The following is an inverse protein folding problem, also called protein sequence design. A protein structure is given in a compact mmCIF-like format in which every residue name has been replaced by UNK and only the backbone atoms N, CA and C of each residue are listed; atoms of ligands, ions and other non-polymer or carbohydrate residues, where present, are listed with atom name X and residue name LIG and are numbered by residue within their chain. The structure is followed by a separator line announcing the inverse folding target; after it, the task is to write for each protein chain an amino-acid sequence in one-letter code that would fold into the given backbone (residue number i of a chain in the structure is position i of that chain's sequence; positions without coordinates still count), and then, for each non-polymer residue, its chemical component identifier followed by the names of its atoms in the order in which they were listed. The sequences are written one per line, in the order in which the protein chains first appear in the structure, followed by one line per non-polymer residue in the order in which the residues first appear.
data_IF_177352493061
#
_entry.id   IF_177352493061
#
_cell.length_a   1.000
_cell.length_b   1.000
_cell.length_c   1.000
_cell.angle_alpha   90.00
_cell.angle_beta   90.00
_cell.angle_gamma   90.00
#
_symmetry.space_group_name_H-M   'P 1'
#
loop_
_entity.id
_entity.type
_entity.pdbx_description
1 polymer ?
#
# COMPACT_ATOMS: atom_id res chain seq x y z
N UNK A 1 16.21 7.12 1.81
CA UNK A 1 14.56 7.09 2.03
C UNK A 1 14.05 6.66 3.26
N UNK A 2 13.04 7.52 4.32
CA UNK A 2 12.50 6.92 5.36
C UNK A 2 11.04 6.41 4.99
N UNK A 3 10.76 4.96 5.19
CA UNK A 3 9.62 4.56 4.87
C UNK A 3 8.38 4.01 5.98
N UNK A 4 7.17 4.27 6.46
CA UNK A 4 6.27 3.96 7.56
C UNK A 4 5.46 2.66 7.23
N UNK A 5 5.14 2.21 8.76
CA UNK A 5 4.51 0.88 8.33
C UNK A 5 3.47 1.58 9.38
N UNK A 6 2.66 1.32 9.09
CA UNK A 6 0.88 1.46 10.25
C UNK A 6 0.53 -0.51 10.45
N UNK A 7 0.55 0.06 12.36
CA UNK A 7 -0.10 -1.40 12.68
C UNK A 7 -0.49 -1.52 14.24
N UNK A 8 -1.18 -2.79 14.57
CA UNK A 8 -1.74 -2.79 15.85
C UNK A 8 -0.50 -3.37 16.66
N UNK A 9 1.21 -3.64 16.05
CA UNK A 9 1.76 -4.14 16.46
C UNK A 9 3.75 -3.68 16.06
N UNK A 10 4.51 -3.50 16.65
CA UNK A 10 5.74 -3.24 16.24
C UNK A 10 6.21 -4.84 15.13
N UNK A 11 6.46 -4.10 14.21
CA UNK A 11 6.98 -4.87 12.99
C UNK A 11 8.53 -4.93 12.99
N UNK A 12 9.31 -5.25 13.71
CA UNK A 12 10.70 -5.11 13.82
C UNK A 12 11.47 -5.92 12.27
N UNK A 13 10.45 -7.58 12.12
CA UNK A 13 10.91 -8.39 11.11
C UNK A 13 10.07 -8.02 10.29
N UNK A 14 9.68 -7.27 8.86
CA UNK A 14 8.52 -7.17 8.01
C UNK A 14 8.85 -8.84 7.11
N UNK A 15 7.35 -9.42 7.21
CA UNK A 15 7.14 -10.86 6.94
C UNK A 15 6.42 -10.56 5.47
N UNK A 16 6.10 -11.13 4.66
CA UNK A 16 4.78 -11.64 3.63
C UNK A 16 4.21 -12.03 5.20
N UNK A 17 2.86 -11.42 4.91
CA UNK A 17 1.93 -12.22 5.55
C UNK A 17 0.46 -12.01 4.26
N UNK A 18 0.15 -13.38 4.45
CA UNK A 18 -1.38 -13.81 3.16
C UNK A 18 -2.51 -13.19 4.24
N UNK A 19 -2.80 -11.92 3.55
CA UNK A 19 -4.07 -10.54 4.22
C UNK A 19 -5.11 -12.37 4.07
N UNK A 20 -6.15 -11.89 5.47
CA UNK A 20 -7.72 -12.49 4.99
C UNK A 20 -8.15 -11.64 3.94
N UNK A 21 -7.98 -10.38 3.13
CA UNK A 21 -9.11 -9.67 2.44
C UNK A 21 -8.12 -9.08 1.05
N UNK A 22 -8.65 -8.92 -0.06
CA UNK A 22 -8.01 -8.30 -1.13
C UNK A 22 -7.28 -6.98 -1.03
N UNK A 23 -6.53 -6.82 -1.30
CA UNK A 23 -5.28 -5.26 -1.06
C UNK A 23 -5.37 -4.49 -2.83
N UNK A 24 -4.93 -3.07 -2.60
CA UNK A 24 -4.93 -2.55 -3.48
C UNK A 24 -3.80 -3.14 -4.40
N UNK A 25 -2.38 -3.61 -4.55
CA UNK A 25 -1.25 -4.19 -4.71
C UNK A 25 -0.89 -5.87 -4.68
N UNK A 26 -2.09 -6.25 -3.88
CA UNK A 26 -1.95 -7.83 -3.68
C UNK A 26 -1.55 -8.07 -2.51
N UNK A 27 -0.64 -9.58 -2.40
CA UNK A 27 -0.59 -9.88 -0.52
C UNK A 27 0.90 -9.19 -0.29
N UNK A 28 1.58 -8.13 0.06
CA UNK A 28 2.43 -7.95 0.61
C UNK A 28 3.04 -6.85 1.94
N UNK A 29 4.40 -6.46 2.00
CA UNK A 29 3.96 -5.70 2.91
C UNK A 29 3.94 -4.39 2.68
N UNK A 30 3.56 -3.42 3.94
CA UNK A 30 3.03 -1.88 3.01
C UNK A 30 3.19 -1.07 3.73
N UNK A 31 4.40 -0.36 3.01
CA UNK A 31 4.43 1.02 3.51
C UNK A 31 4.31 2.67 2.79
N UNK A 32 4.61 3.79 3.39
CA UNK A 32 4.14 4.77 2.75
C UNK A 32 5.44 5.60 3.22
N UNK A 33 5.57 6.99 2.32
CA UNK A 33 6.62 7.97 2.88
C UNK A 33 6.05 9.04 3.71
N UNK A 34 4.34 8.95 3.75
CA UNK A 34 3.86 9.52 4.46
C UNK A 34 3.72 9.29 6.15
N UNK A 35 3.78 9.86 7.09
CA UNK A 35 3.88 9.70 7.99
C UNK A 35 2.59 9.31 9.17
N UNK A 36 2.03 10.46 8.45
CA UNK A 36 0.51 10.62 9.45
C UNK A 36 -0.45 9.36 8.29
N UNK A 37 -0.22 9.31 7.32
CA UNK A 37 -0.91 7.94 6.91
C UNK A 37 -0.81 7.00 7.02
N UNK A 38 0.33 6.50 7.90
CA UNK A 38 0.76 5.31 8.70
C UNK A 38 0.17 5.79 10.06
N UNK A 39 0.02 7.06 11.00
CA UNK A 39 -0.39 7.00 11.94
C UNK A 39 -2.19 6.26 11.79
N UNK A 40 -2.48 7.15 10.75
CA UNK A 40 -4.46 6.33 10.49
C UNK A 40 -4.24 5.38 10.26
N UNK A 41 -3.12 4.52 9.37
CA UNK A 41 -3.12 3.17 9.44
C UNK A 41 -2.78 2.34 10.57
N UNK A 42 -2.33 2.85 11.72
CA UNK A 42 -1.77 2.24 12.94
C UNK A 42 -3.55 2.33 14.04
N UNK A 43 -3.58 3.79 13.83
CA UNK A 43 -5.22 3.44 14.61
C UNK A 43 -6.19 3.21 14.28
N UNK A 44 -6.62 2.92 12.76
CA UNK A 44 -7.70 2.20 12.46
C UNK A 44 -7.19 0.70 12.46
N UNK A 45 -6.14 -0.09 12.45
CA UNK A 45 -5.74 -1.46 12.61
C UNK A 45 -5.95 -1.72 14.56
N UNK A 46 -5.32 -1.07 15.08
CA UNK A 46 -5.40 -0.99 16.71
C UNK A 46 -6.61 -0.92 16.89
N UNK A 47 -8.05 0.17 16.65
CA UNK A 47 -9.37 -0.24 16.90
C UNK A 47 -9.93 -1.15 16.21
N UNK A 48 -9.74 -1.78 15.29
CA UNK A 48 -10.46 -3.18 14.84
C UNK A 48 -10.14 -4.26 15.22
N UNK A 49 -8.35 -4.52 15.58
CA UNK A 49 -8.01 -5.66 16.63
C UNK A 49 -8.62 -5.08 17.97
N UNK A 50 -9.04 -4.35 18.21
CA UNK A 50 -9.00 -4.04 19.59
C UNK A 50 -7.79 -4.20 20.68
N UNK A 51 -6.95 -3.72 20.18
CA UNK A 51 -5.81 -3.50 20.78
C UNK A 51 -5.25 -2.06 21.83
N UNK A 52 -4.84 -2.27 22.64
CA UNK A 52 -4.42 -0.78 23.71
C UNK A 52 -3.71 0.29 22.84
N UNK A 53 -2.69 -0.36 22.22
CA UNK A 53 -1.51 0.38 21.41
C UNK A 53 -1.38 0.10 19.74
N UNK A 54 -1.18 0.94 19.49
CA UNK A 54 -0.84 0.96 17.80
C UNK A 54 0.17 1.35 17.71
N UNK A 55 1.22 0.95 16.38
CA UNK A 55 2.45 0.94 16.42
C UNK A 55 2.89 1.88 14.65
N UNK A 56 3.84 2.77 14.77
CA UNK A 56 4.48 3.18 13.26
C UNK A 56 5.72 2.14 13.58
N UNK A 57 5.95 2.00 12.77
CA UNK A 57 7.65 1.12 12.55
C UNK A 57 8.33 1.73 11.15
N UNK A 58 9.34 2.06 11.33
CA UNK A 58 10.13 3.36 10.69
C UNK A 58 11.56 2.67 9.98
N UNK A 59 11.57 2.59 8.87
CA UNK A 59 12.49 1.95 7.96
C UNK A 59 12.92 2.48 7.45
N UNK A 60 14.55 2.42 7.31
CA UNK A 60 15.14 3.03 6.05
C UNK A 60 15.33 2.09 4.99
N UNK A 61 15.82 2.93 3.62
CA UNK A 61 16.15 2.03 2.49
C UNK A 61 16.83 3.40 1.99
N UNK A 62 17.55 2.68 0.67
CA UNK A 62 18.45 3.65 -0.42
C UNK A 62 17.62 4.75 -1.38
N UNK A 63 18.11 5.54 -1.44
CA UNK A 63 17.23 6.48 -2.50
C UNK A 63 17.12 6.35 -3.81
N UNK A 64 17.32 5.15 -4.43
CA UNK A 64 17.88 4.91 -5.62
C UNK A 64 17.00 3.38 -5.21
N UNK A 65 16.02 2.93 -4.53
CA UNK A 65 15.58 1.56 -4.14
C UNK A 65 14.37 1.13 -5.31
N UNK A 66 13.80 2.02 -5.93
CA UNK A 66 13.19 2.37 -7.19
C UNK A 66 13.40 1.61 -8.85
N UNK A 67 15.18 2.00 -8.39
CA UNK A 67 15.83 1.60 -9.87
C UNK A 67 16.29 0.27 -9.65
N UNK A 68 16.21 -0.28 -8.39
CA UNK A 68 17.23 -0.85 -8.34
C UNK A 68 17.09 -2.57 -9.56
N UNK A 69 18.34 -2.64 -10.19
CA UNK A 69 18.09 -3.67 -11.96
C UNK A 69 17.40 -5.15 -10.64
N UNK A 70 18.09 -5.40 -10.08
CA UNK A 70 17.66 -6.88 -8.96
C UNK A 70 15.82 -7.00 -8.72
N UNK A 71 15.30 -6.19 -8.81
CA UNK A 71 14.05 -6.39 -8.33
C UNK A 71 13.14 -5.91 -9.51
N UNK A 72 11.81 -6.58 -9.44
CA UNK A 72 11.02 -6.64 -10.62
C UNK A 72 10.09 -5.33 -10.36
N UNK A 73 10.29 -4.07 -10.38
CA UNK A 73 9.66 -2.88 -9.81
C UNK A 73 8.99 -1.75 -11.07
N UNK A 74 7.31 -1.89 -10.38
CA UNK A 74 6.25 -0.77 -11.46
C UNK A 74 6.40 0.35 -10.36
N UNK A 75 6.01 1.21 -11.07
CA UNK A 75 5.95 2.69 -10.26
C UNK A 75 4.94 3.05 -11.36
N UNK A 76 3.78 3.61 -9.93
CA UNK A 76 2.40 4.59 -11.07
C UNK A 76 2.52 5.91 -10.19
N UNK A 77 2.84 7.12 -10.83
CA UNK A 77 2.92 7.88 -10.41
C UNK A 77 1.72 8.96 -10.29
N UNK A 78 0.72 8.56 -10.72
CA UNK A 78 -0.81 9.39 -10.80
C UNK A 78 -1.83 7.61 -10.54
N UNK A 79 -3.12 8.45 -10.47
CA UNK A 79 -4.14 7.75 -10.25
C UNK A 79 -4.95 7.12 -11.69
N UNK A 80 -3.86 6.91 -12.33
CA UNK A 80 -3.72 6.31 -14.07
C UNK A 80 -5.09 5.01 -14.15
N UNK A 81 -5.25 5.28 -15.38
CA UNK A 81 -6.49 3.46 -15.71
C UNK A 81 -5.27 2.51 -15.41
N UNK A 82 -4.57 2.81 -15.76
CA UNK A 82 -3.36 1.16 -15.90
C UNK A 82 -3.13 1.09 -13.89
N UNK A 83 -2.87 2.12 -13.14
CA UNK A 83 -2.95 2.42 -11.98
C UNK A 83 -4.33 1.14 -11.07
N UNK A 84 -5.71 1.62 -11.82
CA UNK A 84 -7.06 1.63 -11.67
C UNK A 84 -7.42 0.16 -11.85
N UNK A 85 -6.99 0.05 -13.21
CA UNK A 85 -6.69 -1.47 -13.96
C UNK A 85 -6.16 -2.91 -13.06
N UNK A 86 -5.05 -2.11 -12.83
CA UNK A 86 -4.11 -2.92 -11.64
C UNK A 86 -4.80 -3.20 -10.46
N UNK A 87 -5.37 -1.81 -9.91
CA UNK A 87 -5.74 -2.09 -8.39
C UNK A 87 -7.38 -3.41 -8.31
N UNK A 88 -8.02 -2.74 -9.81
CA UNK A 88 -9.31 -3.47 -9.48
C UNK A 88 -9.13 -5.38 -10.14
N UNK A 89 -7.69 -5.54 -10.69
CA UNK A 89 -7.28 -6.77 -10.77
C UNK A 89 -6.99 -7.73 -9.37
N UNK A 90 -6.29 -6.79 -8.55
CA UNK A 90 -5.97 -7.61 -7.62
C UNK A 90 -6.95 -7.20 -6.51
N UNK A 91 -7.93 -6.97 -6.46
CA UNK A 91 -9.03 -6.62 -5.41
C UNK A 91 -10.25 -7.72 -5.80
N UNK A 92 -10.54 -8.02 -7.44
CA UNK A 92 -11.86 -8.41 -7.59
C UNK A 92 -11.70 -9.67 -8.54
N UNK A 93 -10.11 -10.26 -9.08
CA UNK A 93 -10.00 -11.25 -9.50
C UNK A 93 -9.13 -12.06 -8.52
N UNK A 94 -9.80 -13.18 -8.19
CA UNK A 94 -9.27 -13.97 -7.31
C UNK A 94 -7.83 -14.74 -7.56
N UNK A 95 -7.84 -15.15 -8.86
CA UNK A 95 -6.65 -15.67 -9.69
C UNK A 95 -6.00 -14.83 -10.00
N UNK A 96 -5.95 -13.44 -10.02
CA UNK A 96 -4.78 -12.44 -10.27
C UNK A 96 -3.49 -12.46 -9.56
N UNK A 97 -2.51 -13.04 -10.09
CA UNK A 97 -1.18 -12.58 -9.47
C UNK A 97 -0.32 -11.78 -10.30
N UNK A 98 0.77 -11.05 -9.88
CA UNK A 98 1.80 -10.60 -10.63
C UNK A 98 2.98 -10.87 -10.10
N UNK A 99 3.87 -10.35 -10.99
CA UNK A 99 5.42 -10.56 -10.26
C UNK A 99 6.32 -10.13 -9.68
N UNK A 100 6.15 -7.91 -9.71
CA UNK A 100 6.41 -7.13 -9.06
C UNK A 100 6.98 -7.92 -7.80
N UNK A 101 8.42 -7.45 -7.54
CA UNK A 101 9.29 -7.36 -5.88
C UNK A 101 8.49 -5.88 -5.43
N UNK A 102 8.33 -4.78 -6.16
CA UNK A 102 8.31 -3.74 -5.60
C UNK A 102 7.08 -3.32 -6.17
N UNK A 103 5.86 -2.34 -5.51
CA UNK A 103 4.76 -1.48 -6.73
C UNK A 103 4.92 -0.47 -5.17
N UNK A 104 5.07 0.95 -6.35
CA UNK A 104 4.81 2.21 -5.79
C UNK A 104 3.64 2.60 -6.63
N UNK A 105 2.97 3.45 -5.98
CA UNK A 105 1.58 4.05 -5.86
C UNK A 105 0.61 5.37 -5.55
N UNK A 106 -0.16 5.77 -5.72
CA UNK A 106 -1.28 6.24 -4.75
C UNK A 106 -1.86 4.92 -3.67
N UNK A 107 -2.29 5.86 -3.81
CA UNK A 107 -3.20 5.46 -2.47
C UNK A 107 -4.45 5.53 -2.10
N UNK A 108 -5.63 4.53 -2.71
CA UNK A 108 -7.10 4.32 -2.29
C UNK A 108 -7.00 5.15 -0.67
N UNK A 109 -7.52 6.02 -0.29
CA UNK A 109 -8.11 6.79 0.77
C UNK A 109 -9.52 6.74 1.24
N UNK A 110 -10.40 6.89 1.40
CA UNK A 110 -12.07 6.48 1.72
C UNK A 110 -12.56 6.93 0.22
N UNK A 111 -11.91 8.41 -0.39
CA UNK A 111 -12.80 9.09 -1.05
C UNK A 111 -12.30 7.99 -2.24
N UNK A 112 -10.92 7.62 -2.76
CA UNK A 112 -10.65 6.87 -3.79
C UNK A 112 -11.66 4.90 -3.69
N UNK A 113 -11.59 5.12 -2.76
CA UNK A 113 -12.28 3.21 -1.93
C UNK A 113 -13.52 3.65 -2.43
N UNK A 114 -14.25 5.10 -1.97
CA UNK A 114 -15.81 4.80 -2.06
C UNK A 114 -15.98 4.99 -3.81
N UNK A 115 -15.30 5.34 -4.40
CA UNK A 115 -14.87 5.60 -5.96
C UNK A 115 -14.80 4.02 -6.48
N UNK A 116 -13.61 3.49 -5.85
CA UNK A 116 -13.60 2.09 -6.35
C UNK A 116 -14.74 1.39 -6.06
N UNK A 117 -15.55 1.41 -4.90
CA UNK A 117 -16.84 0.42 -4.64
C UNK A 117 -17.71 0.84 -5.60
N UNK A 118 -18.29 2.22 -5.92
CA UNK A 118 -18.69 2.27 -6.71
C UNK A 118 -18.95 1.84 -8.29
N UNK A 119 -17.40 2.19 -8.81
CA UNK A 119 -17.02 1.19 -10.12
C UNK A 119 -17.20 -0.48 -9.97
N UNK A 120 -17.04 -0.75 -8.58
CA UNK A 120 -17.02 -2.45 -8.39
C UNK A 120 -18.35 -2.71 -8.83
N UNK A 121 -19.48 -2.44 -7.98
CA UNK A 121 -20.95 -1.93 -8.00
C UNK A 121 -21.47 -1.85 -9.38
N UNK A 122 -20.97 -1.66 -10.36
CA UNK A 122 -21.33 -1.08 -11.57
C UNK A 122 -22.38 0.12 -11.41
N UNK A 123 -22.20 1.04 -10.43
CA UNK A 123 -22.77 2.13 -10.27
C UNK A 123 -21.72 3.41 -10.92
N UNK A 124 -20.94 3.25 -11.29
CA UNK A 124 -19.33 4.10 -12.02
C UNK A 124 -19.08 3.33 -13.22
N UNK A 125 -18.98 4.22 -13.91
CA UNK A 125 -17.43 3.54 -15.29
C UNK A 125 -16.34 3.92 -15.00
N UNK A 126 -15.71 3.39 -15.77
CA UNK A 126 -14.07 3.35 -15.30
C UNK A 126 -13.78 5.14 -15.99
N UNK A 127 -14.19 5.83 -17.27
CA UNK A 127 -13.25 7.30 -17.33
C UNK A 127 -13.72 8.08 -16.30
N UNK A 128 -15.14 7.68 -15.79
CA UNK A 128 -16.30 8.57 -14.57
C UNK A 128 -15.08 8.06 -13.19
N UNK A 129 -14.55 7.34 -13.40
CA UNK A 129 -13.81 6.72 -12.28
C UNK A 129 -12.47 7.47 -11.82
N UNK A 130 -11.66 7.16 -13.20
CA UNK A 130 -10.68 7.77 -13.81
C UNK A 130 -10.40 9.83 -13.65
N UNK A 131 -11.52 10.40 -13.76
CA UNK A 131 -11.66 11.71 -13.85
C UNK A 131 -12.07 11.80 -12.20
N UNK A 132 -12.49 11.56 -11.06
CA UNK A 132 -12.72 11.66 -10.06
C UNK A 132 -11.80 11.51 -9.12
N UNK A 133 -10.40 10.50 -9.42
CA UNK A 133 -9.73 10.16 -8.71
C UNK A 133 -8.15 11.28 -8.92
N UNK A 134 -8.30 11.87 -10.35
CA UNK A 134 -7.57 13.19 -10.94
C UNK A 134 -7.34 13.96 -9.85
N UNK A 135 -8.77 14.34 -9.17
CA UNK A 135 -8.60 15.73 -8.77
C UNK A 135 -8.28 15.74 -7.04
N UNK A 136 -8.12 14.21 -6.30
CA UNK A 136 -7.11 14.57 -5.36
C UNK A 136 -5.84 14.09 -5.15
N UNK A 137 -5.32 15.03 -3.77
CA UNK A 137 -4.02 14.22 -4.08
C UNK A 137 -3.56 13.26 -3.02
N UNK A 138 -3.12 12.21 -3.76
CA UNK A 138 -2.95 10.50 -2.81
C UNK A 138 -1.88 10.70 -2.63
N UNK A 139 -2.10 10.20 -1.01
CA UNK A 139 -0.72 9.73 -0.56
C UNK A 139 -0.09 8.82 -1.39
N UNK A 140 1.37 8.90 -1.31
CA UNK A 140 2.18 7.40 -1.58
C UNK A 140 1.92 5.56 -0.89
N UNK A 141 1.82 5.04 -1.57
CA UNK A 141 2.46 3.63 -1.33
C UNK A 141 3.31 2.85 -2.07
N UNK A 142 3.92 2.31 -0.97
CA UNK A 142 5.06 1.61 -1.56
C UNK A 142 4.66 0.18 -0.94
N UNK A 143 5.16 -0.72 -1.57
CA UNK A 143 4.79 -2.54 -1.44
C UNK A 143 5.62 -3.12 -2.00
N UNK A 144 5.53 -4.39 -0.34
CA UNK A 144 7.23 -5.40 -0.76
C UNK A 144 6.40 -6.58 -0.98
N UNK A 145 6.39 -7.40 -1.96
CA UNK A 145 5.75 -8.14 -2.00
C UNK A 145 6.70 -10.52 -2.57
N UNK A 146 8.06 -9.95 -2.34
CA UNK A 146 8.86 -11.20 -2.09
C UNK A 146 9.86 -10.95 -0.97
N UNK A 147 10.71 -11.97 -0.87
CA UNK A 147 11.26 -11.85 0.38
C UNK A 147 12.72 -11.13 0.12
N UNK A 148 13.65 -10.92 -0.96
CA UNK A 148 14.42 -9.96 -1.66
C UNK A 148 14.33 -8.63 -1.36
N UNK A 149 12.61 -8.47 -2.05
CA UNK A 149 12.40 -7.13 -1.62
C UNK A 149 12.08 -6.47 -0.06
N UNK A 150 11.67 -6.95 0.79
CA UNK A 150 11.50 -7.43 1.92
C UNK A 150 13.11 -6.93 2.63
N UNK A 151 13.73 -7.56 2.49
CA UNK A 151 15.03 -7.68 2.70
C UNK A 151 15.83 -6.44 2.76
N UNK A 152 15.88 -5.78 2.04
CA UNK A 152 16.53 -4.48 2.14
C UNK A 152 15.49 -3.41 2.78
N UNK A 153 14.36 -3.16 3.77
CA UNK A 153 13.84 -2.65 4.91
C UNK A 153 14.55 -2.78 6.22
N UNK A 154 15.74 -1.70 6.02
CA UNK A 154 16.30 -1.16 7.64
C UNK A 154 15.20 -1.26 8.75
N UNK A 155 15.21 -1.85 9.79
CA UNK A 155 14.55 -1.75 10.72
C UNK A 155 15.53 -0.31 11.35
N UNK A 156 14.43 1.23 11.88
CA UNK A 156 15.20 1.69 12.87
C UNK A 156 14.69 2.12 13.89
N UNK A 157 13.56 2.06 14.54
CA UNK A 157 12.62 2.44 15.20
C UNK A 157 11.37 2.07 15.58
N UNK A 158 10.27 2.10 16.11
CA UNK A 158 9.15 2.46 16.52
C UNK A 158 8.65 3.50 17.34
N UNK A 159 7.05 3.80 17.00
CA UNK A 159 6.73 5.09 17.74
C UNK A 159 5.42 4.22 17.97
N UNK A 160 4.66 4.52 19.62
CA UNK A 160 3.65 4.10 19.79
C UNK A 160 2.18 5.10 19.72
N UNK A 161 1.02 4.95 19.34
CA UNK A 161 0.08 5.81 19.00
C UNK A 161 -1.19 5.31 19.56
#
# INVERSE_FOLDING_TARGET
MILYHGSNVEVQHPNLIKANRTLDFGNGFYTTTNKEQAYKWAQIKKKRENNENGYISIYEVSEDILDNKDLNIIVFSEASKEWLEFVINNRMNVDYKHSYDIIKGPVADDRVYACLNAFENKFMDMDTAIRELKTYELADQISFHSEKAIGILEFINSEVV
#
